data_IF_075697863443
#
_entry.id   IF_075697863443
#
_cell.length_a   1.000
_cell.length_b   1.000
_cell.length_c   1.000
_cell.angle_alpha   90.00
_cell.angle_beta   90.00
_cell.angle_gamma   90.00
#
_symmetry.space_group_name_H-M   'P 1'
#
loop_
_entity.id
_entity.type
_entity.pdbx_description
1 polymer ?
#
# COMPACT_ATOMS: atom_id res chain seq x y z
N UNK A 1 9.65 30.42 -7.09
CA UNK A 1 10.07 30.06 -8.46
C UNK A 1 9.22 28.50 -8.88
N UNK A 2 7.98 28.47 -8.57
CA UNK A 2 7.39 26.95 -8.25
C UNK A 2 7.75 26.05 -9.34
N UNK A 3 8.43 24.67 -9.34
CA UNK A 3 8.52 23.81 -10.37
C UNK A 3 6.94 23.41 -10.55
N UNK A 4 6.36 23.82 -11.81
CA UNK A 4 5.06 23.08 -12.28
C UNK A 4 6.12 21.89 -12.41
N UNK A 5 4.88 20.74 -12.14
CA UNK A 5 5.17 19.61 -11.97
C UNK A 5 4.42 19.34 -13.65
N UNK A 6 5.44 19.06 -14.38
CA UNK A 6 5.11 19.04 -16.36
C UNK A 6 4.49 17.34 -15.93
N UNK A 7 2.94 17.63 -16.25
CA UNK A 7 2.39 16.24 -16.31
C UNK A 7 2.97 15.37 -17.28
N UNK A 8 4.31 14.86 -17.70
CA UNK A 8 4.88 14.04 -18.72
C UNK A 8 4.70 13.13 -19.63
N UNK A 9 4.14 12.01 -17.89
CA UNK A 9 3.95 10.45 -18.18
C UNK A 9 2.69 10.18 -18.40
N UNK A 10 2.49 9.33 -19.92
CA UNK A 10 0.89 9.01 -20.24
C UNK A 10 0.41 7.27 -19.07
N UNK A 11 -0.30 7.46 -19.11
CA UNK A 11 -1.44 6.37 -18.72
C UNK A 11 -1.92 5.86 -19.90
N UNK A 12 -2.33 4.74 -20.44
CA UNK A 12 -3.13 4.47 -21.35
C UNK A 12 -3.52 2.94 -20.87
N UNK A 13 -5.08 3.07 -21.33
CA UNK A 13 -5.97 2.05 -20.57
C UNK A 13 -6.88 1.38 -21.95
N UNK A 14 -7.48 0.63 -22.16
CA UNK A 14 -8.57 0.11 -23.26
C UNK A 14 -9.87 -0.12 -22.19
N UNK A 15 -10.61 0.01 -22.40
CA UNK A 15 -11.73 -0.49 -21.65
C UNK A 15 -13.20 -0.40 -22.88
N UNK A 16 -13.95 -1.08 -22.27
CA UNK A 16 -15.18 -1.41 -22.90
C UNK A 16 -16.37 -0.12 -22.79
N UNK A 17 -17.15 -0.08 -23.57
CA UNK A 17 -18.07 1.17 -24.05
C UNK A 17 -19.03 1.46 -22.06
N UNK A 18 -19.36 0.61 -21.64
CA UNK A 18 -20.23 0.20 -20.58
C UNK A 18 -19.12 0.90 -19.17
N UNK A 19 -17.70 0.64 -19.03
CA UNK A 19 -16.87 1.03 -18.50
C UNK A 19 -16.71 2.95 -18.68
N UNK A 20 -16.55 3.03 -20.18
CA UNK A 20 -16.59 4.51 -19.99
C UNK A 20 -17.28 5.07 -19.95
N UNK A 21 -18.38 4.53 -20.46
CA UNK A 21 -20.18 5.51 -20.18
C UNK A 21 -20.23 5.48 -18.22
N UNK A 22 -20.10 4.38 -17.53
CA UNK A 22 -19.36 4.99 -16.44
C UNK A 22 -18.57 5.86 -15.51
N UNK A 23 -17.52 5.77 -15.91
CA UNK A 23 -16.32 6.62 -15.96
C UNK A 23 -17.17 7.96 -16.33
N UNK A 24 -17.26 8.29 -17.46
CA UNK A 24 -17.63 9.82 -18.18
C UNK A 24 -19.14 10.15 -17.05
N UNK A 25 -20.01 9.38 -16.58
CA UNK A 25 -21.07 10.47 -15.59
C UNK A 25 -20.61 10.47 -14.12
N UNK A 26 -19.20 9.38 -13.81
CA UNK A 26 -19.13 9.59 -12.51
C UNK A 26 -18.16 11.27 -12.90
N UNK A 27 -17.37 11.26 -13.80
CA UNK A 27 -16.60 12.68 -14.03
C UNK A 27 -17.67 13.36 -14.05
N UNK A 28 -18.52 13.86 -15.16
CA UNK A 28 -20.20 14.75 -14.98
C UNK A 28 -20.46 14.66 -13.57
N UNK A 29 -20.89 14.10 -12.98
CA UNK A 29 -21.33 14.48 -11.44
C UNK A 29 -20.53 14.80 -10.48
N UNK A 30 -19.18 14.71 -10.37
CA UNK A 30 -18.17 15.54 -9.82
C UNK A 30 -17.58 17.24 -10.44
N UNK A 31 -18.17 17.32 -11.56
CA UNK A 31 -17.82 18.59 -12.30
C UNK A 31 -16.20 18.85 -12.83
N UNK A 32 -15.72 17.33 -13.07
CA UNK A 32 -14.52 17.64 -13.79
C UNK A 32 -14.21 16.81 -14.77
N UNK A 33 -13.25 17.00 -15.58
CA UNK A 33 -12.82 16.12 -17.21
C UNK A 33 -12.77 14.13 -16.79
N UNK A 34 -12.89 13.88 -17.32
CA UNK A 34 -12.76 12.59 -17.62
C UNK A 34 -11.17 12.31 -17.16
N UNK A 35 -10.26 12.61 -17.89
CA UNK A 35 -8.76 12.44 -17.64
C UNK A 35 -8.57 12.90 -15.87
N UNK A 36 -8.97 13.88 -15.38
CA UNK A 36 -8.98 14.51 -14.18
C UNK A 36 -9.47 13.50 -13.18
N UNK A 37 -10.72 13.13 -13.47
CA UNK A 37 -11.11 12.28 -12.37
C UNK A 37 -10.23 10.35 -12.45
N UNK A 38 -9.88 10.25 -13.82
CA UNK A 38 -9.30 9.19 -14.18
C UNK A 38 -8.16 9.02 -13.32
N UNK A 39 -6.88 10.37 -13.11
CA UNK A 39 -5.98 10.04 -12.65
C UNK A 39 -5.94 10.28 -11.20
N UNK A 40 -6.91 10.81 -10.88
CA UNK A 40 -7.17 11.20 -9.52
C UNK A 40 -7.69 9.64 -8.82
N UNK A 41 -8.78 9.24 -9.27
CA UNK A 41 -9.21 7.79 -9.01
C UNK A 41 -8.33 6.58 -9.11
N UNK A 42 -7.14 6.40 -9.69
CA UNK A 42 -6.15 5.65 -9.86
C UNK A 42 -5.62 6.04 -8.98
N UNK A 43 -4.89 7.10 -8.74
CA UNK A 43 -3.81 8.05 -7.29
C UNK A 43 -4.51 7.24 -6.56
N UNK A 44 -5.75 8.13 -5.94
CA UNK A 44 -6.37 7.63 -4.61
C UNK A 44 -6.76 5.79 -4.25
N UNK A 45 -6.59 5.15 -5.39
CA UNK A 45 -6.93 3.72 -5.18
C UNK A 45 -5.14 3.06 -4.79
N UNK A 46 -4.09 3.57 -6.15
CA UNK A 46 -2.96 3.23 -5.58
C UNK A 46 -2.45 3.69 -4.40
N UNK A 47 -2.99 4.92 -3.61
CA UNK A 47 -2.16 5.29 -2.09
C UNK A 47 -2.79 4.07 -1.51
N UNK A 48 -4.49 3.96 -1.17
CA UNK A 48 -5.26 2.63 -0.60
C UNK A 48 -4.77 1.70 -0.45
N UNK A 49 -4.00 0.45 -1.86
CA UNK A 49 -3.68 -0.31 -1.95
C UNK A 49 -1.92 -0.12 -1.33
N UNK A 50 -1.23 0.47 -1.49
CA UNK A 50 0.29 1.54 -0.94
C UNK A 50 0.26 0.71 0.70
N UNK A 51 -0.63 1.74 1.61
CA UNK A 51 -0.95 1.82 2.59
C UNK A 51 -1.35 0.31 3.37
N UNK A 52 -2.14 -0.23 2.57
CA UNK A 52 -3.13 -1.63 3.67
C UNK A 52 -1.43 -2.54 3.49
N UNK A 53 -0.34 -2.65 2.22
CA UNK A 53 0.50 -3.63 2.34
C UNK A 53 1.50 -3.13 3.29
N UNK A 54 2.02 -1.58 3.67
CA UNK A 54 2.73 -1.20 4.53
C UNK A 54 2.54 -0.93 5.80
N UNK A 55 1.43 -0.57 6.12
CA UNK A 55 0.54 -0.37 7.59
C UNK A 55 0.04 -1.48 7.90
N UNK A 56 0.62 -1.79 9.41
CA UNK A 56 0.25 -2.89 10.15
C UNK A 56 -0.96 -2.09 11.07
N UNK A 57 -2.15 -2.47 10.90
CA UNK A 57 -2.81 -1.39 11.71
C UNK A 57 -3.23 -2.74 12.91
N UNK A 58 -3.10 -2.52 13.94
CA UNK A 58 -3.34 -3.16 15.21
C UNK A 58 -4.64 -2.64 15.74
N UNK A 59 -5.29 -3.39 16.75
CA UNK A 59 -6.07 -2.88 17.77
C UNK A 59 -5.04 -2.57 18.81
N UNK A 60 -6.06 -2.02 19.91
CA UNK A 60 -5.07 -1.13 21.13
C UNK A 60 -4.46 -2.68 21.90
N UNK A 61 -4.92 -3.43 21.97
CA UNK A 61 -4.55 -4.53 22.61
C UNK A 61 -3.14 -5.23 21.72
N UNK A 62 -3.28 -5.23 20.68
CA UNK A 62 -2.38 -5.71 19.83
C UNK A 62 -0.83 -4.80 20.05
N UNK A 63 -1.46 -3.40 19.97
CA UNK A 63 -0.26 -2.35 20.10
C UNK A 63 0.33 -2.30 21.37
N UNK A 64 -0.69 -2.73 22.65
CA UNK A 64 0.20 -3.19 24.07
C UNK A 64 0.85 -3.90 24.25
N UNK A 65 0.91 -5.26 23.39
CA UNK A 65 1.42 -6.33 23.17
C UNK A 65 2.36 -6.30 22.13
N UNK A 66 2.49 -5.45 21.40
CA UNK A 66 3.92 -4.91 20.44
C UNK A 66 4.57 -4.53 21.14
N UNK A 67 3.85 -3.05 21.97
CA UNK A 67 5.00 -2.28 22.96
C UNK A 67 5.92 -3.24 23.89
N UNK A 68 5.28 -3.64 24.70
CA UNK A 68 5.71 -4.86 25.64
C UNK A 68 6.95 -5.57 25.15
N UNK A 69 6.40 -6.61 24.04
CA UNK A 69 7.10 -7.20 23.24
C UNK A 69 8.56 -6.31 22.74
N UNK A 70 8.12 -5.15 22.30
CA UNK A 70 9.78 -4.39 21.71
C UNK A 70 10.55 -3.47 22.80
N UNK A 71 9.40 -3.29 23.96
CA UNK A 71 10.24 -2.75 25.52
C UNK A 71 10.79 -3.92 26.42
N UNK A 72 10.15 -4.84 26.72
CA UNK A 72 10.39 -6.08 27.11
C UNK A 72 10.82 -7.32 26.47
N UNK A 73 11.28 -7.38 25.89
CA UNK A 73 12.11 -8.89 24.84
C UNK A 73 12.10 -9.76 25.69
N UNK A 74 11.12 -10.84 25.09
CA UNK A 74 10.87 -12.21 25.87
C UNK A 74 12.47 -13.36 25.11
N UNK A 75 12.26 -13.73 25.82
CA UNK A 75 13.33 -14.81 25.83
C UNK A 75 13.22 -15.72 23.86
N UNK A 76 14.11 -15.81 23.22
CA UNK A 76 14.05 -16.53 21.97
C UNK A 76 13.37 -18.44 22.75
N UNK A 77 12.40 -18.91 22.36
CA UNK A 77 12.14 -19.86 22.60
C UNK A 77 12.88 -20.78 22.25
N UNK A 78 13.00 -22.32 22.18
CA UNK A 78 13.47 -23.47 21.85
C UNK A 78 13.48 -24.03 20.50
N UNK A 79 11.87 -23.34 20.11
CA UNK A 79 12.17 -23.29 17.99
C UNK A 79 12.87 -22.62 17.62
N UNK A 80 12.76 -20.98 18.04
CA UNK A 80 13.43 -19.88 17.45
C UNK A 80 15.00 -20.07 17.53
N UNK A 81 15.26 -20.38 18.70
CA UNK A 81 16.84 -20.54 18.78
C UNK A 81 17.06 -22.27 17.62
N UNK A 82 16.79 -22.99 17.47
CA UNK A 82 16.48 -23.98 16.49
C UNK A 82 16.81 -23.68 14.72
N UNK A 83 15.69 -22.77 14.86
CA UNK A 83 15.33 -22.10 13.55
C UNK A 83 16.83 -21.78 13.21
N UNK A 84 17.18 -20.34 14.24
CA UNK A 84 18.10 -20.09 13.62
C UNK A 84 20.07 -20.46 13.66
N UNK A 85 19.90 -21.82 14.93
CA UNK A 85 21.05 -22.31 13.87
C UNK A 85 20.69 -23.29 12.31
N UNK A 86 19.16 -23.41 11.76
CA UNK A 86 19.33 -23.82 10.75
C UNK A 86 19.98 -23.01 9.82
N UNK A 87 19.30 -21.54 10.18
CA UNK A 87 19.75 -20.33 9.49
C UNK A 87 21.76 -20.20 9.23
N UNK A 88 21.95 -20.14 9.93
CA UNK A 88 23.51 -19.97 10.22
C UNK A 88 24.08 -21.52 9.30
N UNK A 89 23.88 -22.34 9.62
CA UNK A 89 24.61 -23.53 8.68
C UNK A 89 24.07 -23.73 7.32
N UNK A 90 23.20 -22.88 6.79
CA UNK A 90 22.82 -22.71 5.40
C UNK A 90 23.35 -21.52 4.95
N UNK A 91 23.60 -20.29 5.57
CA UNK A 91 24.12 -19.00 4.86
C UNK A 91 25.20 -18.97 5.35
N UNK A 92 25.81 -19.28 6.32
CA UNK A 92 27.11 -19.18 6.76
C UNK A 92 28.31 -20.25 5.83
N UNK A 93 27.80 -20.60 4.49
CA UNK A 93 28.70 -21.81 3.97
C UNK A 93 28.96 -20.92 2.06
#
# INVERSE_FOLDING_TARGET
>A
MGVRDKKEERLEARCSSEVKQRIERAAELQGRSITDFLVSAADEQACKIIEQYQVVKLTVQQSEALADALLNPPAANAKAVAAMRRYKKKVGS
#
